data_IF_907231059699
#
_entry.id   IF_907231059699
#
_cell.length_a   1.000
_cell.length_b   1.000
_cell.length_c   1.000
_cell.angle_alpha   90.00
_cell.angle_beta   90.00
_cell.angle_gamma   90.00
#
_symmetry.space_group_name_H-M   'P 1'
#
loop_
_entity.id
_entity.type
_entity.pdbx_description
1 polymer ?
#
# COMPACT_ATOMS: atom_id res chain seq x y z
N UNK A 1 -59.93 -20.86 -0.68
CA UNK A 1 -58.73 -19.56 0.23
C UNK A 1 -57.89 -20.85 1.17
N UNK A 2 -58.67 -21.68 2.24
CA UNK A 2 -57.89 -22.50 2.94
C UNK A 2 -56.83 -23.40 2.78
N UNK A 3 -57.49 -24.23 1.67
CA UNK A 3 -56.58 -25.19 0.80
C UNK A 3 -54.92 -24.68 0.71
N UNK A 4 -55.37 -23.38 0.12
CA UNK A 4 -54.45 -22.65 -0.62
C UNK A 4 -53.18 -21.99 0.11
N UNK A 5 -54.29 -21.73 1.38
CA UNK A 5 -53.65 -21.59 2.80
C UNK A 5 -52.14 -22.81 2.81
N UNK A 6 -53.00 -23.55 3.60
CA UNK A 6 -52.08 -25.21 4.04
C UNK A 6 -51.35 -25.66 3.07
N UNK A 7 -51.60 -25.50 1.61
CA UNK A 7 -50.45 -25.46 0.59
C UNK A 7 -49.11 -24.42 0.73
N UNK A 8 -49.29 -23.30 0.71
CA UNK A 8 -48.11 -22.20 0.91
C UNK A 8 -47.82 -22.86 2.43
N UNK A 9 -48.18 -23.24 3.63
CA UNK A 9 -47.81 -23.40 4.48
C UNK A 9 -46.67 -25.06 4.96
N UNK A 10 -46.72 -25.67 3.68
CA UNK A 10 -46.17 -27.19 3.95
C UNK A 10 -44.86 -26.62 2.96
N UNK A 11 -45.11 -25.51 2.09
CA UNK A 11 -44.07 -25.16 0.82
C UNK A 11 -42.98 -24.58 1.39
N UNK A 12 -43.39 -23.54 2.80
CA UNK A 12 -42.59 -23.12 3.46
C UNK A 12 -41.52 -23.62 4.57
N UNK A 13 -42.72 -24.64 4.94
CA UNK A 13 -41.76 -25.52 5.99
C UNK A 13 -40.69 -26.22 4.87
N UNK A 14 -40.96 -26.87 4.16
CA UNK A 14 -39.51 -27.20 2.43
C UNK A 14 -39.11 -26.01 2.57
N UNK A 15 -39.19 -24.93 2.15
CA UNK A 15 -38.13 -23.61 1.91
C UNK A 15 -37.14 -23.50 2.60
N UNK A 16 -37.77 -23.11 4.13
CA UNK A 16 -36.86 -23.49 5.34
C UNK A 16 -35.94 -24.54 5.59
N UNK A 17 -36.18 -26.03 5.42
CA UNK A 17 -35.53 -27.07 5.15
C UNK A 17 -34.59 -27.15 4.09
N UNK A 18 -34.79 -25.95 2.99
CA UNK A 18 -33.58 -25.72 1.87
C UNK A 18 -34.18 -26.77 0.76
N UNK A 19 -34.96 -27.69 0.92
CA UNK A 19 -35.89 -28.72 -0.01
C UNK A 19 -36.74 -28.32 -0.87
N UNK A 20 -36.86 -26.97 -1.53
CA UNK A 20 -37.23 -25.96 -2.70
C UNK A 20 -36.62 -26.19 -4.29
N UNK A 21 -37.56 -26.08 -5.24
CA UNK A 21 -36.92 -25.74 -6.36
C UNK A 21 -37.21 -24.06 -6.39
N UNK A 22 -36.60 -24.01 -7.55
CA UNK A 22 -36.67 -22.35 -7.87
C UNK A 22 -37.83 -21.83 -8.52
N UNK A 23 -38.84 -22.69 -9.17
CA UNK A 23 -40.55 -22.52 -9.28
C UNK A 23 -41.20 -22.77 -8.01
N UNK A 24 -40.85 -23.20 -7.14
CA UNK A 24 -41.52 -23.37 -6.07
C UNK A 24 -41.25 -22.26 -5.01
N UNK A 25 -40.21 -22.02 -5.35
CA UNK A 25 -39.94 -20.43 -4.85
C UNK A 25 -40.37 -19.40 -5.66
N UNK A 26 -40.38 -19.36 -6.67
CA UNK A 26 -41.43 -18.06 -7.41
C UNK A 26 -42.61 -18.01 -7.40
N UNK A 27 -43.28 -19.65 -6.73
CA UNK A 27 -44.54 -19.72 -6.33
C UNK A 27 -45.30 -19.18 -5.22
N UNK A 28 -43.86 -19.28 -4.21
CA UNK A 28 -43.87 -18.28 -3.14
C UNK A 28 -43.73 -17.05 -2.58
N UNK A 29 -42.74 -16.40 -3.87
CA UNK A 29 -42.42 -14.90 -3.97
C UNK A 29 -43.88 -14.12 -4.88
N UNK A 30 -44.78 -15.16 -5.85
CA UNK A 30 -45.78 -14.42 -6.40
C UNK A 30 -47.08 -14.58 -5.31
N UNK A 31 -47.02 -15.67 -4.60
CA UNK A 31 -47.80 -15.61 -3.30
C UNK A 31 -48.15 -14.27 -2.52
N UNK A 32 -46.86 -13.92 -2.06
CA UNK A 32 -46.54 -12.81 -0.93
C UNK A 32 -46.33 -11.22 -1.67
N UNK A 33 -46.41 -11.83 -2.97
CA UNK A 33 -46.52 -10.12 -3.40
C UNK A 33 -48.16 -9.36 -4.07
N UNK A 34 -49.24 -10.89 -3.99
CA UNK A 34 -50.69 -10.44 -4.69
C UNK A 34 -51.42 -10.01 -3.46
N UNK A 35 -51.09 -9.71 -2.43
CA UNK A 35 -51.84 -8.86 -1.25
C UNK A 35 -52.01 -9.95 0.23
N UNK A 36 -53.25 -9.03 1.08
CA UNK A 36 -53.20 -9.35 1.96
C UNK A 36 -52.86 -10.30 2.61
N UNK A 37 -51.58 -10.87 3.35
CA UNK A 37 -51.33 -12.14 3.78
C UNK A 37 -51.91 -12.30 5.21
N UNK A 38 -52.66 -13.44 5.70
CA UNK A 38 -52.68 -13.51 7.40
C UNK A 38 -51.77 -13.39 8.22
N UNK A 39 -51.74 -12.66 9.29
CA UNK A 39 -51.23 -12.54 10.01
C UNK A 39 -50.57 -13.96 10.50
N UNK A 40 -50.59 -14.50 10.37
CA UNK A 40 -49.91 -16.25 10.95
C UNK A 40 -48.56 -16.24 10.23
N UNK A 41 -48.45 -15.75 8.73
CA UNK A 41 -47.42 -15.49 7.95
C UNK A 41 -46.90 -14.11 7.44
N UNK A 42 -46.89 -13.21 8.26
CA UNK A 42 -46.53 -11.96 8.28
C UNK A 42 -45.05 -12.26 8.34
N UNK A 43 -44.04 -12.96 9.29
CA UNK A 43 -42.67 -13.27 8.84
C UNK A 43 -42.33 -13.87 7.52
N UNK A 44 -42.48 -14.48 7.37
CA UNK A 44 -42.37 -15.12 5.76
C UNK A 44 -42.74 -13.63 4.47
N UNK A 45 -43.81 -12.74 4.89
CA UNK A 45 -44.28 -11.89 3.87
C UNK A 45 -42.92 -10.78 3.81
N UNK A 46 -42.44 -10.29 4.84
CA UNK A 46 -41.17 -9.62 5.04
C UNK A 46 -39.77 -9.91 4.76
N UNK A 47 -39.89 -11.82 4.36
CA UNK A 47 -38.74 -11.88 4.19
C UNK A 47 -38.64 -12.44 2.42
N UNK A 48 -39.66 -12.23 1.93
CA UNK A 48 -39.93 -12.34 0.07
C UNK A 48 -40.20 -11.27 -0.17
N UNK A 49 -40.99 -10.14 0.62
CA UNK A 49 -41.67 -8.61 0.19
C UNK A 49 -40.98 -7.69 0.68
N UNK A 50 -40.03 -7.64 1.97
CA UNK A 50 -39.79 -6.76 2.37
C UNK A 50 -38.90 -5.80 1.91
N UNK A 51 -38.03 -6.06 0.98
CA UNK A 51 -37.08 -5.73 0.18
C UNK A 51 -37.91 -4.66 -1.76
N UNK A 52 -38.99 -5.18 -1.52
CA UNK A 52 -39.53 -4.42 -2.74
C UNK A 52 -40.06 -2.67 -2.15
N UNK A 53 -40.24 -2.50 -1.17
CA UNK A 53 -40.14 -0.57 -0.54
C UNK A 53 -38.88 -0.50 -1.00
N UNK A 54 -38.17 -1.04 -0.62
CA UNK A 54 -36.58 -0.41 -0.71
C UNK A 54 -35.77 -0.06 -2.72
N UNK A 55 -36.60 -1.06 -3.23
CA UNK A 55 -35.94 -1.76 -4.99
C UNK A 55 -36.83 -0.15 -5.28
N UNK A 56 -37.70 0.84 -4.92
CA UNK A 56 -38.24 2.10 -5.63
C UNK A 56 -37.13 3.29 -5.43
N UNK A 57 -36.46 2.74 -4.36
CA UNK A 57 -35.40 3.50 -3.44
C UNK A 57 -34.27 4.14 -4.27
N UNK A 58 -34.60 4.54 -5.41
CA UNK A 58 -33.11 5.33 -5.76
C UNK A 58 -32.29 5.92 -4.83
N UNK A 59 -31.02 5.72 -4.17
CA UNK A 59 -30.26 6.77 -3.73
C UNK A 59 -30.84 8.48 -3.76
N UNK A 60 -31.31 9.21 -2.89
CA UNK A 60 -31.45 10.70 -3.36
C UNK A 60 -29.97 10.96 -3.73
N UNK A 61 -30.27 11.40 -5.15
CA UNK A 61 -29.27 12.18 -5.35
C UNK A 61 -28.08 13.11 -4.60
N UNK A 62 -28.46 13.34 -3.27
CA UNK A 62 -27.88 14.04 -2.28
C UNK A 62 -27.22 12.75 -1.64
N UNK A 63 -26.59 11.71 -1.54
CA UNK A 63 -26.24 10.90 -1.35
C UNK A 63 -25.16 10.07 -2.02
N UNK A 64 -25.44 10.75 -3.28
CA UNK A 64 -24.16 10.05 -4.13
C UNK A 64 -23.21 11.47 -3.97
N UNK A 65 -23.48 12.41 -3.12
CA UNK A 65 -22.00 13.38 -2.19
C UNK A 65 -21.53 12.94 -1.12
N UNK A 66 -22.00 11.87 -0.54
CA UNK A 66 -21.33 10.84 -0.02
C UNK A 66 -20.23 9.79 -1.28
N UNK A 67 -20.53 9.74 -2.06
CA UNK A 67 -19.19 9.34 -3.32
C UNK A 67 -17.68 10.54 -2.86
N UNK A 68 -17.12 9.82 -2.02
CA UNK A 68 -15.56 10.09 -1.47
C UNK A 68 -15.16 11.15 -2.74
N UNK A 69 -15.77 12.65 -2.87
CA UNK A 69 -14.71 13.32 -3.79
C UNK A 69 -13.14 13.03 -3.65
N UNK A 70 -12.58 12.66 -4.19
CA UNK A 70 -10.97 12.45 -4.23
C UNK A 70 -10.74 13.54 -4.91
N UNK A 71 -11.04 14.61 -5.02
CA UNK A 71 -10.87 15.89 -5.53
C UNK A 71 -9.72 16.97 -5.19
N UNK A 72 -9.72 16.48 -3.97
CA UNK A 72 -9.08 17.90 -2.77
C UNK A 72 -7.88 17.31 -2.29
N UNK A 73 -8.24 16.08 -1.24
CA UNK A 73 -7.70 15.65 -0.36
C UNK A 73 -6.66 14.72 -0.83
N UNK A 74 -6.70 14.10 -1.90
CA UNK A 74 -6.05 12.66 -1.96
C UNK A 74 -4.42 13.80 -2.82
N UNK A 75 -4.99 15.04 -3.57
CA UNK A 75 -3.49 15.89 -4.50
C UNK A 75 -2.94 16.44 -2.94
N UNK A 76 -3.21 16.45 -1.63
CA UNK A 76 -3.02 17.37 -0.60
C UNK A 76 -1.97 16.03 -0.02
N UNK A 77 -2.68 14.99 0.04
CA UNK A 77 -2.01 13.62 0.95
C UNK A 77 -0.94 13.21 -0.42
N UNK A 78 -0.81 13.39 -1.37
CA UNK A 78 -0.06 12.82 -2.42
C UNK A 78 0.99 13.87 -2.46
N UNK A 79 0.61 15.45 -2.21
CA UNK A 79 1.79 16.20 -2.50
C UNK A 79 2.76 15.98 -0.51
N UNK A 80 2.08 15.60 0.61
CA UNK A 80 2.86 15.64 1.68
C UNK A 80 3.23 14.44 1.83
N UNK A 81 3.17 13.25 0.95
CA UNK A 81 4.38 12.02 0.56
C UNK A 81 5.16 12.34 0.00
N UNK A 82 5.16 13.10 -1.15
CA UNK A 82 6.34 13.81 -1.49
C UNK A 82 7.43 14.74 -0.84
N UNK A 83 6.75 15.72 -0.11
CA UNK A 83 7.66 16.27 0.87
C UNK A 83 8.06 15.70 1.98
N UNK A 84 7.42 14.47 2.43
CA UNK A 84 8.27 13.55 3.27
C UNK A 84 9.24 12.72 2.76
N UNK A 85 9.11 12.31 1.68
CA UNK A 85 10.16 11.66 0.71
C UNK A 85 11.26 12.35 0.30
N UNK A 86 11.39 13.83 0.19
CA UNK A 86 12.27 14.56 0.05
C UNK A 86 12.97 14.54 1.06
N UNK A 87 12.25 14.84 2.45
CA UNK A 87 12.88 15.31 3.43
C UNK A 87 13.92 13.94 4.18
N UNK A 88 13.15 12.96 4.20
CA UNK A 88 14.02 11.48 4.26
C UNK A 88 14.86 11.22 3.57
N UNK A 89 15.33 11.33 1.62
CA UNK A 89 16.29 11.44 1.11
C UNK A 89 17.52 12.37 1.50
N UNK A 90 16.75 13.69 1.46
CA UNK A 90 17.81 15.16 1.93
C UNK A 90 18.69 14.50 3.69
N UNK A 91 17.45 14.15 4.79
CA UNK A 91 18.42 13.70 5.82
C UNK A 91 19.19 12.20 5.82
N UNK A 92 18.79 11.32 4.88
CA UNK A 92 19.29 9.98 4.74
C UNK A 92 20.81 10.59 3.58
N UNK A 93 21.06 11.72 2.53
CA UNK A 93 22.09 12.16 1.77
C UNK A 93 23.16 12.95 3.07
N UNK A 94 22.26 13.31 3.15
CA UNK A 94 23.44 14.69 4.66
C UNK A 94 23.62 13.58 5.85
N UNK A 95 23.33 12.35 6.28
CA UNK A 95 23.48 11.61 7.16
C UNK A 95 25.55 10.95 6.31
N UNK A 96 24.37 10.55 5.32
CA UNK A 96 26.26 9.05 4.53
C UNK A 96 27.04 10.37 4.40
N UNK A 97 27.04 12.04 3.94
CA UNK A 97 28.25 12.77 3.63
C UNK A 97 28.12 13.24 4.77
N UNK A 98 27.46 13.03 6.06
CA UNK A 98 28.40 13.46 7.23
C UNK A 98 29.13 12.15 8.04
N UNK A 99 28.52 10.84 7.83
CA UNK A 99 29.25 9.73 8.42
C UNK A 99 30.23 9.64 7.38
N UNK A 100 30.96 9.77 6.39
CA UNK A 100 31.92 9.86 4.89
C UNK A 100 32.97 9.88 5.83
N UNK A 101 33.55 8.92 6.53
CA UNK A 101 34.91 9.05 6.91
C UNK A 101 36.33 8.99 5.57
N UNK A 102 37.19 10.36 5.81
CA UNK A 102 37.88 10.02 4.71
C UNK A 102 38.83 8.83 4.66
N UNK A 103 39.23 8.29 3.54
CA UNK A 103 39.93 7.30 3.14
C UNK A 103 42.13 7.33 3.79
N UNK A 104 42.12 8.43 3.17
CA UNK A 104 43.59 8.67 3.65
C UNK A 104 43.00 10.45 3.93
N UNK A 105 44.72 11.36 4.46
CA UNK A 105 44.81 12.76 4.54
C UNK A 105 46.26 12.82 3.47
N UNK A 106 46.29 13.21 2.60
CA UNK A 106 47.66 13.52 1.89
C UNK A 106 47.63 14.98 1.94
N UNK A 107 48.50 15.41 2.49
CA UNK A 107 48.80 16.86 2.86
C UNK A 107 48.08 17.99 3.76
N UNK A 108 47.35 16.96 4.45
CA UNK A 108 46.60 17.41 5.48
C UNK A 108 45.41 17.81 4.96
N UNK A 109 44.84 17.33 3.60
CA UNK A 109 43.56 17.15 2.68
C UNK A 109 42.97 16.06 3.14
N UNK A 110 41.80 16.10 3.67
CA UNK A 110 41.00 14.66 3.58
C UNK A 110 40.79 14.11 2.06
N UNK A 111 41.10 13.14 1.49
CA UNK A 111 40.75 12.65 0.30
C UNK A 111 39.37 11.44 0.93
N UNK A 112 38.81 11.35 0.25
CA UNK A 112 37.50 10.57 0.30
C UNK A 112 37.31 9.49 -0.48
N UNK A 113 38.38 9.46 -1.96
CA UNK A 113 38.16 8.43 -3.31
C UNK A 113 39.23 7.69 -3.08
N UNK A 114 39.00 6.38 -2.92
CA UNK A 114 39.87 5.25 -2.85
C UNK A 114 40.96 5.73 -4.55
N UNK A 115 40.41 6.02 -6.11
CA UNK A 115 41.31 5.99 -6.75
C UNK A 115 42.11 7.10 -6.86
N UNK A 116 41.52 8.15 -6.31
CA UNK A 116 42.60 9.15 -5.91
C UNK A 116 43.61 8.95 -5.07
N UNK A 117 43.11 8.47 -3.74
CA UNK A 117 44.03 8.15 -2.80
C UNK A 117 45.38 7.31 -3.39
N UNK A 118 44.96 6.46 -4.21
CA UNK A 118 46.40 5.32 -4.66
C UNK A 118 46.53 5.79 -5.70
N UNK A 119 46.03 6.83 -6.38
CA UNK A 119 47.06 7.45 -7.68
C UNK A 119 48.11 8.39 -6.95
N UNK A 120 48.00 8.94 -6.09
CA UNK A 120 48.38 10.60 -5.45
C UNK A 120 49.86 9.28 -4.55
N UNK A 121 49.38 8.25 -3.96
CA UNK A 121 50.38 7.40 -3.22
C UNK A 121 52.01 6.62 -4.54
N UNK A 122 51.00 6.21 -5.66
CA UNK A 122 51.67 5.76 -6.47
C UNK A 122 53.27 6.25 -6.68
N UNK A 123 52.97 7.17 -7.41
CA UNK A 123 53.93 8.87 -6.60
C UNK A 123 54.90 8.64 -5.63
N UNK A 124 54.68 8.49 -4.54
CA UNK A 124 55.32 8.21 -3.24
C UNK A 124 55.99 6.96 -3.33
N UNK A 125 55.83 6.46 -4.15
CA UNK A 125 56.92 4.66 -4.17
C UNK A 125 58.01 4.83 -4.74
N UNK A 126 58.08 6.11 -5.69
CA UNK A 126 59.48 6.38 -6.17
C UNK A 126 60.22 7.32 -5.26
N UNK A 127 59.92 7.72 -3.84
CA UNK A 127 60.37 8.04 -2.49
C UNK A 127 60.61 7.10 -1.67
N UNK A 128 60.15 5.76 -1.62
CA UNK A 128 60.70 4.55 -1.38
C UNK A 128 62.02 3.97 -1.34
N UNK A 129 62.43 4.60 -2.82
CA UNK A 129 63.81 4.21 -3.82
C UNK A 129 64.69 5.25 -2.80
N UNK A 130 64.31 6.37 -2.01
CA UNK A 130 65.26 7.31 -1.67
C UNK A 130 65.62 7.37 -0.26
N UNK A 131 64.61 6.25 0.65
CA UNK A 131 64.03 5.76 2.38
C UNK A 131 65.21 4.83 2.48
N UNK A 132 66.18 4.06 1.77
CA UNK A 132 67.32 3.41 1.59
C UNK A 132 68.81 4.49 2.59
N UNK A 133 69.15 4.77 3.16
CA UNK A 133 69.95 5.66 3.77
C UNK A 133 71.74 5.20 3.41
N UNK A 134 71.65 3.85 3.01
CA UNK A 134 72.92 3.43 2.57
C UNK A 134 73.32 4.14 1.61
N UNK A 135 72.16 4.63 0.61
CA UNK A 135 72.59 4.70 -0.86
C UNK A 135 73.03 6.88 -1.03
N UNK A 136 72.70 7.30 -0.30
CA UNK A 136 72.64 8.95 -0.06
C UNK A 136 74.50 9.06 1.09
N UNK A 137 74.99 7.69 1.20
CA UNK A 137 75.79 8.13 1.97
C UNK A 137 77.55 7.80 0.89
N UNK A 138 76.85 6.86 0.21
CA UNK A 138 77.93 6.45 -0.75
C UNK A 138 78.21 7.81 -2.16
N UNK A 139 77.15 8.67 -2.41
CA UNK A 139 77.21 9.08 -3.31
C UNK A 139 78.02 10.55 -2.74
N UNK A 140 77.91 10.71 -1.55
CA UNK A 140 78.59 11.75 -0.66
C UNK A 140 80.00 11.75 -0.32
N UNK A 141 80.47 10.60 0.15
CA UNK A 141 81.77 9.91 0.39
C UNK A 141 82.93 9.90 -0.95
N UNK A 142 81.96 9.57 -2.60
CA UNK A 142 82.31 9.49 -3.76
C UNK A 142 83.46 11.30 -3.87
N UNK A 143 82.62 12.34 -3.47
CA UNK A 143 82.69 13.40 -4.35
C UNK A 143 83.69 14.20 -3.19
N UNK A 144 84.20 13.83 -2.07
CA UNK A 144 85.47 14.26 -1.38
C UNK A 144 87.14 14.09 -2.12
#
# INVERSE_FOLDING_TARGET
MKERKERIEKLLERYFEARTTDAEEQELKAYFREGETDPGLRYARAMFCGMDGLAGECLPERVQAFGHRPGRKRRFLRLCGIAAAAVVALGLFLCVEYMRRPYCYIDGQAVYDKDVAMRTTVYLQGFSEFADPEHLVEELIVND
#
